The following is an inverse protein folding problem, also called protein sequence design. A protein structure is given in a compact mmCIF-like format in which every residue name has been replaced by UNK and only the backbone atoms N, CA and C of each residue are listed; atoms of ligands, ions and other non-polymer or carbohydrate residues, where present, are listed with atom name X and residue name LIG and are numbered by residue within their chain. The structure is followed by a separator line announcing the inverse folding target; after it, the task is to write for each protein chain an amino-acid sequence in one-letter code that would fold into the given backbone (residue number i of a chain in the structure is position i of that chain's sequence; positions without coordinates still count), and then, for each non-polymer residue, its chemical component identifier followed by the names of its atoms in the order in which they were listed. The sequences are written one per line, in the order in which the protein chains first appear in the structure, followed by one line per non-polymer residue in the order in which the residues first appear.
data_IF_582111954156
#
_entry.id   IF_582111954156
#
_cell.length_a   1.000
_cell.length_b   1.000
_cell.length_c   1.000
_cell.angle_alpha   90.00
_cell.angle_beta   90.00
_cell.angle_gamma   90.00
#
_symmetry.space_group_name_H-M   'P 1'
#
loop_
_entity.id
_entity.type
_entity.pdbx_description
1 polymer ?
#
# COMPACT_ATOMS: atom_id res chain seq x y z
N UNK A 1 -19.16 -6.23 1.24
CA UNK A 1 -17.86 -6.59 1.91
C UNK A 1 -17.82 -8.19 2.95
N UNK A 2 -16.32 -8.39 3.19
CA UNK A 2 -16.72 -9.11 3.84
C UNK A 2 -17.36 -9.13 5.35
N UNK A 3 -18.21 -10.00 6.42
CA UNK A 3 -18.34 -9.93 7.53
C UNK A 3 -17.03 -10.14 8.36
N UNK A 4 -17.40 -9.59 9.51
CA UNK A 4 -16.19 -9.39 10.76
C UNK A 4 -15.74 -10.80 10.90
N UNK A 5 -16.55 -11.92 11.29
CA UNK A 5 -15.40 -13.07 11.16
C UNK A 5 -14.98 -13.54 10.09
N UNK A 6 -15.53 -13.68 8.86
CA UNK A 6 -14.88 -13.92 7.25
C UNK A 6 -13.85 -12.86 7.26
N UNK A 7 -13.71 -11.66 7.08
CA UNK A 7 -12.68 -11.10 7.69
C UNK A 7 -11.15 -11.71 8.77
N UNK A 8 -11.72 -11.86 9.86
CA UNK A 8 -10.84 -12.15 11.16
C UNK A 8 -10.24 -13.75 10.01
N UNK A 9 -11.11 -14.80 9.93
CA UNK A 9 -10.40 -15.58 9.05
C UNK A 9 -9.46 -15.53 7.83
N UNK A 10 -10.20 -14.56 7.11
CA UNK A 10 -9.09 -14.19 5.93
C UNK A 10 -7.86 -13.77 6.10
N UNK A 11 -7.75 -12.65 7.49
CA UNK A 11 -6.39 -12.00 7.75
C UNK A 11 -5.37 -13.28 9.05
N UNK A 12 -5.98 -14.50 9.12
CA UNK A 12 -5.55 -15.70 10.26
C UNK A 12 -4.96 -16.74 9.06
N UNK A 13 -5.75 -16.56 7.82
CA UNK A 13 -5.00 -17.44 7.03
C UNK A 13 -3.56 -16.59 6.23
N UNK A 14 -3.67 -15.23 6.40
CA UNK A 14 -2.76 -14.79 5.69
C UNK A 14 -1.11 -15.23 7.07
N UNK A 15 -2.04 -14.79 7.64
CA UNK A 15 -0.85 -15.09 9.01
C UNK A 15 -0.41 -16.30 9.23
N UNK A 16 -0.73 -17.57 9.06
CA UNK A 16 -0.45 -18.52 8.80
C UNK A 16 0.10 -18.92 7.69
N UNK A 17 0.23 -18.23 6.43
CA UNK A 17 0.86 -18.47 4.83
C UNK A 17 2.32 -17.66 5.20
N UNK A 18 2.11 -16.65 6.11
CA UNK A 18 3.55 -15.54 6.15
C UNK A 18 4.11 -16.34 7.29
N UNK A 19 3.40 -16.81 8.36
CA UNK A 19 4.71 -17.71 9.08
C UNK A 19 5.15 -19.10 8.43
N UNK A 20 4.65 -19.71 7.46
CA UNK A 20 5.63 -21.02 6.94
C UNK A 20 6.33 -20.27 5.80
N UNK A 21 6.67 -18.90 5.83
CA UNK A 21 7.60 -18.43 4.29
C UNK A 21 9.17 -18.70 5.10
N UNK A 22 9.85 -19.42 4.00
CA UNK A 22 11.01 -18.96 4.20
C UNK A 22 11.64 -18.22 4.58
N UNK A 23 12.89 -18.18 5.76
CA UNK A 23 13.58 -16.64 5.97
C UNK A 23 14.22 -15.91 4.88
N UNK A 24 14.71 -16.32 3.77
CA UNK A 24 15.53 -15.56 2.85
C UNK A 24 14.30 -15.16 1.82
N UNK A 25 13.26 -15.84 1.85
CA UNK A 25 11.83 -15.55 0.90
C UNK A 25 11.17 -14.30 1.77
N UNK A 26 10.99 -14.14 3.11
CA UNK A 26 10.61 -12.64 4.06
C UNK A 26 11.42 -12.00 4.15
N UNK A 27 13.07 -12.15 4.05
CA UNK A 27 13.87 -11.07 3.33
C UNK A 27 13.84 -10.36 2.16
N UNK A 28 13.79 -10.70 1.60
CA UNK A 28 13.50 -10.76 0.11
C UNK A 28 11.95 -9.60 -0.15
N UNK A 29 10.96 -10.14 0.39
CA UNK A 29 9.49 -9.72 0.07
C UNK A 29 9.80 -8.48 1.17
N UNK A 30 10.17 -8.41 2.03
CA UNK A 30 10.75 -7.64 3.27
C UNK A 30 11.57 -5.81 2.53
N UNK A 31 12.51 -6.50 1.45
CA UNK A 31 13.11 -5.63 0.65
C UNK A 31 12.30 -5.28 -0.77
N UNK A 32 11.19 -5.85 -0.91
CA UNK A 32 10.36 -5.75 -2.15
C UNK A 32 9.36 -4.30 -1.56
N UNK A 33 9.08 -4.83 0.03
CA UNK A 33 8.03 -3.69 0.70
C UNK A 33 8.54 -2.72 0.71
N UNK A 34 9.84 -2.45 1.52
CA UNK A 34 10.82 -1.41 1.59
C UNK A 34 11.19 -0.83 -0.04
N UNK A 35 11.13 -0.71 -1.21
CA UNK A 35 11.21 -0.45 -2.43
C UNK A 35 9.85 0.06 -2.76
N UNK A 36 8.53 -0.47 -2.33
CA UNK A 36 7.77 0.15 -2.72
C UNK A 36 7.15 1.48 -1.79
N UNK A 37 7.45 1.04 -0.44
CA UNK A 37 7.55 2.50 0.13
C UNK A 37 8.80 3.64 0.03
N UNK A 38 9.69 3.08 -0.71
CA UNK A 38 10.92 4.39 -1.18
C UNK A 38 10.12 4.94 -2.45
N UNK A 39 9.47 4.28 -3.25
CA UNK A 39 9.08 4.95 -4.56
C UNK A 39 7.84 5.70 -4.21
N UNK A 40 6.82 5.12 -3.27
CA UNK A 40 5.67 5.98 -2.95
C UNK A 40 6.44 7.72 -1.52
N UNK A 41 7.75 7.19 -1.30
CA UNK A 41 8.16 8.08 -0.37
C UNK A 41 8.48 8.87 -1.28
N UNK A 42 9.54 8.91 -2.17
CA UNK A 42 9.48 9.68 -3.45
C UNK A 42 8.99 10.81 -3.87
N UNK A 43 7.64 9.87 -4.74
CA UNK A 43 6.70 10.45 -5.20
C UNK A 43 6.10 11.73 -4.13
N UNK A 44 5.67 11.35 -2.90
CA UNK A 44 5.13 11.91 -1.66
C UNK A 44 5.95 13.37 -1.37
N UNK A 45 7.31 13.05 -0.93
CA UNK A 45 8.34 14.20 -1.06
C UNK A 45 8.32 14.94 -1.80
N UNK A 46 8.35 14.90 -3.18
CA UNK A 46 8.64 15.61 -4.88
C UNK A 46 7.08 16.00 -4.93
N UNK A 47 5.71 15.64 -4.80
CA UNK A 47 4.69 16.48 -4.93
C UNK A 47 4.75 17.39 -3.57
N UNK A 48 4.92 17.09 -2.52
CA UNK A 48 4.89 18.11 -1.38
C UNK A 48 6.01 19.10 -1.58
N UNK A 49 7.17 18.57 -1.89
CA UNK A 49 7.95 19.36 -1.52
C UNK A 49 8.73 20.43 -3.11
N UNK A 50 7.55 20.41 -3.89
CA UNK A 50 7.03 20.85 -4.97
C UNK A 50 6.27 22.39 -5.05
N UNK A 51 5.58 21.99 -3.66
CA UNK A 51 4.71 23.18 -3.50
C UNK A 51 5.73 24.84 -3.24
N UNK A 52 5.32 25.57 -3.64
CA UNK A 52 6.23 27.04 -3.39
C UNK A 52 6.12 27.19 -2.09
N UNK A 53 7.56 27.69 -1.17
CA UNK A 53 7.11 28.00 0.26
C UNK A 53 6.37 29.07 0.86
N UNK A 54 6.17 30.21 -0.21
CA UNK A 54 5.06 31.36 0.30
C UNK A 54 3.56 30.55 0.21
N UNK A 55 3.31 29.10 -0.58
CA UNK A 55 1.92 28.55 -0.10
C UNK A 55 2.10 27.63 1.37
N UNK A 56 3.59 26.68 1.22
CA UNK A 56 3.36 25.86 2.25
C UNK A 56 3.18 27.18 3.63
N UNK A 57 4.17 27.84 3.65
CA UNK A 57 3.57 28.92 4.85
C UNK A 57 2.37 29.31 5.17
N UNK A 58 1.45 29.28 4.20
CA UNK A 58 0.11 29.89 4.54
C UNK A 58 -0.73 28.57 4.62
N UNK A 59 -0.46 27.42 3.91
CA UNK A 59 -1.47 25.89 3.70
C UNK A 59 -0.38 25.26 4.65
N UNK A 60 -0.35 25.29 5.58
CA UNK A 60 0.78 24.05 6.86
C UNK A 60 0.04 22.96 6.14
N UNK A 61 -1.14 22.24 6.12
CA UNK A 61 -1.54 21.08 6.30
C UNK A 61 -1.46 20.41 4.32
N UNK A 62 -1.33 21.82 3.62
CA UNK A 62 -1.50 21.16 2.01
C UNK A 62 -0.25 20.24 1.86
N UNK A 63 1.16 20.14 2.10
CA UNK A 63 1.71 19.47 2.15
C UNK A 63 1.61 18.25 2.24
N UNK A 64 0.83 17.82 3.45
CA UNK A 64 0.77 16.89 4.40
C UNK A 64 -0.29 16.29 3.49
N UNK A 65 -1.32 16.84 2.99
CA UNK A 65 -2.20 15.53 1.94
C UNK A 65 -1.62 15.24 0.71
N UNK A 66 -1.07 16.24 -0.17
CA UNK A 66 0.16 15.63 -0.81
C UNK A 66 1.29 14.77 -1.03
N UNK A 67 1.45 14.64 0.72
CA UNK A 67 2.50 13.74 0.59
C UNK A 67 1.82 12.16 0.71
N UNK A 68 0.55 12.21 2.09
CA UNK A 68 -0.33 11.13 2.09
C UNK A 68 -0.80 10.86 1.08
N UNK A 69 -1.27 11.36 0.09
CA UNK A 69 -2.13 10.97 -1.25
C UNK A 69 -0.90 10.73 -2.32
N UNK A 70 0.21 10.85 -2.85
CA UNK A 70 0.97 10.36 -3.01
C UNK A 70 2.03 8.95 -2.20
N UNK A 71 1.59 9.07 -1.34
CA UNK A 71 2.83 7.94 -0.29
C UNK A 71 1.96 6.97 -0.30
N UNK A 72 0.52 6.76 -0.56
CA UNK A 72 -0.09 5.64 -0.30
C UNK A 72 -0.32 4.90 -1.28
N UNK A 73 0.26 4.90 -2.63
CA UNK A 73 0.83 4.27 -4.00
C UNK A 73 1.45 2.83 -3.35
N UNK A 74 2.31 3.19 -2.43
CA UNK A 74 3.17 2.09 -1.43
C UNK A 74 2.77 0.75 -1.25
N UNK A 75 1.27 1.37 -0.34
CA UNK A 75 0.56 0.52 0.20
C UNK A 75 -0.29 -0.31 -0.71
N UNK A 76 -0.21 0.28 -1.65
CA UNK A 76 -0.98 -0.27 -3.35
C UNK A 76 -0.45 -1.22 -3.73
N UNK A 77 0.45 -0.97 -3.85
CA UNK A 77 1.38 -1.98 -4.42
C UNK A 77 2.16 -3.26 -3.52
N UNK A 78 2.40 -3.07 -2.40
CA UNK A 78 2.46 -4.24 -1.19
C UNK A 78 1.22 -5.10 -1.43
N UNK A 79 0.12 -3.91 -1.26
CA UNK A 79 -1.47 -5.04 -1.57
C UNK A 79 -2.04 -5.74 -2.52
N UNK A 80 -1.20 -5.31 -3.86
CA UNK A 80 -1.77 -5.82 -5.18
C UNK A 80 -0.62 -6.96 -5.98
N UNK A 81 0.68 -6.12 -5.80
CA UNK A 81 1.91 -6.95 -6.26
C UNK A 81 2.90 -7.98 -5.35
N UNK A 82 2.64 -7.26 -4.14
CA UNK A 82 3.54 -8.31 -2.96
C UNK A 82 4.42 -7.65 -2.60
N UNK A 83 4.92 -8.26 -1.36
CA UNK A 83 5.57 -7.39 -0.72
C UNK A 83 5.80 -7.55 0.84
N UNK A 84 6.14 -7.61 1.89
CA UNK A 84 6.09 -7.95 3.42
C UNK A 84 6.25 -6.12 4.06
N UNK A 85 5.84 -5.64 4.55
CA UNK A 85 5.66 -4.91 5.67
C UNK A 85 5.64 -4.68 6.86
N UNK A 86 6.71 -4.33 7.61
CA UNK A 86 6.98 -4.21 9.13
C UNK A 86 5.69 -3.81 9.88
N UNK A 87 5.31 -2.51 9.56
CA UNK A 87 3.90 -2.36 10.24
C UNK A 87 2.80 -2.68 9.63
N UNK A 88 2.26 -3.47 9.00
CA UNK A 88 0.54 -4.05 8.95
C UNK A 88 1.44 -5.52 9.19
N UNK A 89 2.59 -6.27 9.19
CA UNK A 89 2.45 -7.54 9.60
C UNK A 89 2.35 -7.54 11.49
N UNK A 90 2.32 -6.39 11.73
CA UNK A 90 2.42 -6.69 13.41
C UNK A 90 1.24 -6.57 13.56
N UNK A 91 -0.20 -6.40 13.16
CA UNK A 91 -1.64 -6.81 13.11
C UNK A 91 -1.79 -8.21 12.89
N UNK A 92 -0.91 -8.44 11.47
CA UNK A 92 -1.59 -9.93 10.70
C UNK A 92 -0.94 -11.34 11.54
N UNK A 93 -0.08 -10.88 12.21
CA UNK A 93 0.72 -11.82 13.07
C UNK A 93 0.50 -11.52 14.22
N UNK A 94 -0.13 -10.41 15.15
CA UNK A 94 -0.40 -10.41 16.35
C UNK A 94 -2.16 -10.75 16.47
N UNK A 95 -3.25 -11.20 15.60
CA UNK A 95 -4.13 -11.65 15.60
C UNK A 95 -4.09 -13.29 15.56
N UNK A 96 -2.50 -13.81 14.45
CA UNK A 96 -2.29 -15.04 14.64
C UNK A 96 -1.91 -15.49 15.79
N UNK A 97 -1.25 -15.02 16.88
CA UNK A 97 -0.87 -15.16 18.05
C UNK A 97 -1.85 -15.43 19.23
N UNK A 98 -3.05 -14.15 19.11
CA UNK A 98 -3.99 -14.31 19.83
C UNK A 98 -4.82 -15.26 19.82
N UNK A 99 -5.11 -15.84 18.41
CA UNK A 99 -5.22 -16.92 17.77
C UNK A 99 -4.92 -17.89 17.95
N UNK A 100 -3.35 -18.42 18.35
CA UNK A 100 -2.69 -19.62 18.51
C UNK A 100 -2.50 -20.08 17.89
N UNK A 101 -2.61 -19.33 16.49
CA UNK A 101 -2.42 -19.86 14.96
C UNK A 101 -0.81 -19.53 14.58
N UNK A 102 -0.30 -18.63 14.61
CA UNK A 102 1.58 -18.70 14.51
C UNK A 102 2.48 -19.06 16.21
N UNK A 103 3.26 -19.43 16.32
CA UNK A 103 4.08 -19.31 16.99
C UNK A 103 4.80 -17.99 17.30
N UNK A 104 4.88 -17.55 18.85
CA UNK A 104 5.61 -16.25 18.85
C UNK A 104 7.08 -16.52 18.18
N UNK A 105 8.35 -16.74 18.24
CA UNK A 105 9.14 -16.74 18.22
C UNK A 105 9.38 -16.52 16.62
N UNK A 106 8.35 -17.45 15.82
CA UNK A 106 8.47 -17.14 13.75
C UNK A 106 7.78 -15.47 14.08
N UNK A 107 6.43 -14.90 14.97
CA UNK A 107 6.21 -13.89 14.57
C UNK A 107 7.58 -12.78 14.34
N UNK A 108 8.28 -12.77 15.47
CA UNK A 108 9.63 -12.06 16.14
C UNK A 108 10.12 -12.02 15.44
N UNK A 109 10.71 -13.51 14.79
CA UNK A 109 11.81 -13.35 13.45
C UNK A 109 11.35 -12.69 12.20
N UNK A 110 10.52 -13.18 11.51
CA UNK A 110 9.44 -12.45 10.34
C UNK A 110 9.55 -10.99 10.79
N UNK A 111 9.09 -10.55 12.10
CA UNK A 111 8.83 -9.11 12.15
C UNK A 111 10.64 -8.50 11.95
N UNK A 112 11.26 -8.96 12.66
CA UNK A 112 12.34 -8.20 12.50
C UNK A 112 13.19 -8.22 11.13
N UNK A 113 12.90 -9.72 10.58
CA UNK A 113 13.63 -9.64 8.98
C UNK A 113 12.88 -8.29 7.94
N UNK A 114 11.75 -8.80 7.62
CA UNK A 114 10.93 -7.60 7.23
C UNK A 114 11.43 -6.11 8.05
N UNK A 115 11.47 -5.96 8.97
CA UNK A 115 12.49 -4.29 9.27
C UNK A 115 13.28 -3.97 8.32
N UNK A 116 13.97 -4.77 8.56
CA UNK A 116 15.73 -4.80 8.17
C UNK A 116 15.37 -4.98 6.17
N UNK A 117 14.47 -5.51 6.00
CA UNK A 117 14.02 -5.62 4.36
C UNK A 117 14.02 -4.20 4.20
N UNK A 118 12.72 -4.04 4.65
CA UNK A 118 12.29 -2.47 4.47
C UNK A 118 13.41 -1.40 4.73
N UNK A 119 14.07 -1.27 6.13
CA UNK A 119 15.40 -0.62 5.45
C UNK A 119 16.31 -0.42 4.45
N UNK A 120 16.51 -1.64 4.10
CA UNK A 120 17.40 -2.06 2.39
C UNK A 120 16.51 -1.39 1.66
N UNK A 121 15.01 -2.01 1.40
CA UNK A 121 14.68 -1.43 0.18
C UNK A 121 14.32 -0.07 0.05
N UNK A 122 13.68 1.24 1.38
CA UNK A 122 14.04 2.23 1.19
C UNK A 122 14.90 2.82 0.81
N UNK A 123 16.64 2.39 1.50
CA UNK A 123 17.65 2.75 1.31
C UNK A 123 18.01 3.36 0.34
N UNK A 124 17.98 1.62 -0.61
CA UNK A 124 17.93 1.56 -1.99
C UNK A 124 17.29 2.63 -2.86
N UNK A 125 16.04 2.56 -2.74
CA UNK A 125 15.44 3.70 -3.74
C UNK A 125 15.66 5.18 -3.55
N UNK A 126 16.14 5.48 -1.58
CA UNK A 126 16.50 7.01 -1.42
C UNK A 126 17.61 7.43 -2.16
N UNK A 127 18.91 6.31 -2.19
CA UNK A 127 20.04 6.79 -2.38
C UNK A 127 19.94 6.37 -4.26
N UNK A 128 20.09 5.47 -4.83
CA UNK A 128 19.83 5.14 -6.03
C UNK A 128 19.06 6.24 -7.32
N UNK A 129 17.96 6.31 -6.58
CA UNK A 129 16.76 6.82 -7.09
C UNK A 129 16.20 8.13 -6.79
N UNK A 130 16.54 8.64 -5.59
CA UNK A 130 16.60 9.89 -4.79
C UNK A 130 17.89 10.81 -4.67
N UNK A 131 19.11 10.75 -4.32
CA UNK A 131 20.12 10.92 -3.82
C UNK A 131 20.71 11.22 -5.77
N UNK A 132 21.26 10.20 -6.03
CA UNK A 132 22.11 9.93 -7.46
C UNK A 132 21.81 10.54 -8.28
N UNK A 133 20.65 10.59 -8.65
CA UNK A 133 19.79 11.22 -9.58
C UNK A 133 19.45 12.86 -9.52
N UNK A 134 19.85 13.26 -8.36
CA UNK A 134 20.03 14.31 -7.97
C UNK A 134 18.62 14.99 -8.19
N UNK A 135 17.14 13.81 -8.08
CA UNK A 135 15.78 14.58 -8.07
C UNK A 135 15.43 15.39 -7.35
N UNK A 136 15.68 15.66 -5.86
CA UNK A 136 15.59 16.40 -4.76
C UNK A 136 16.22 17.63 -4.66
N UNK A 137 17.20 17.84 -6.09
CA UNK A 137 18.34 18.87 -5.28
C UNK A 137 18.24 20.05 -5.52
N UNK A 138 17.01 20.78 -5.76
CA UNK A 138 16.48 22.40 -6.35
C UNK A 138 16.67 23.04 -4.46
N UNK A 139 17.12 24.05 -4.38
CA UNK A 139 16.63 25.06 -3.25
C UNK A 139 15.33 24.87 -2.47
N UNK A 140 14.04 24.74 -3.34
CA UNK A 140 12.91 24.90 -2.81
C UNK A 140 13.00 23.01 -2.52
N UNK A 141 13.13 22.12 -2.97
CA UNK A 141 12.99 20.60 -2.41
C UNK A 141 13.76 20.51 -0.91
N UNK A 142 15.00 21.00 -1.07
CA UNK A 142 16.34 21.21 -0.05
C UNK A 142 15.71 21.67 1.71
N UNK A 143 14.84 23.00 1.08
CA UNK A 143 14.32 23.13 2.21
C UNK A 143 12.83 22.86 2.56
N UNK A 144 12.17 22.23 1.69
CA UNK A 144 10.95 20.91 2.54
C UNK A 144 11.40 19.81 3.20
N UNK A 145 12.97 19.12 2.11
CA UNK A 145 13.48 18.52 3.27
C UNK A 145 13.71 18.74 4.89
N UNK A 146 14.80 19.98 4.95
CA UNK A 146 15.27 20.22 6.01
C UNK A 146 13.89 20.52 6.79
N UNK A 147 12.62 21.06 6.51
CA UNK A 147 11.72 21.35 7.63
C UNK A 147 11.34 19.73 7.82
N UNK A 148 11.01 19.12 6.93
CA UNK A 148 10.74 17.75 7.36
C UNK A 148 11.38 17.05 8.07
N UNK A 149 12.85 16.98 8.15
CA UNK A 149 13.70 16.41 8.89
C UNK A 149 13.83 16.75 10.61
N UNK A 150 13.73 18.24 10.52
CA UNK A 150 13.39 18.86 11.88
C UNK A 150 12.44 18.95 12.50
N UNK A 151 11.39 18.74 11.87
CA UNK A 151 9.93 18.53 12.18
C UNK A 151 9.98 17.20 13.14
N UNK A 152 10.44 16.35 12.48
CA UNK A 152 10.55 14.87 12.66
C UNK A 152 11.39 14.61 14.10
N UNK A 153 12.78 15.14 13.86
CA UNK A 153 13.82 14.74 14.86
C UNK A 153 13.84 15.53 15.79
N UNK A 154 13.72 16.92 15.53
CA UNK A 154 14.27 17.72 16.60
C UNK A 154 12.92 18.56 17.11
N UNK A 155 11.84 18.35 16.78
CA UNK A 155 10.44 18.97 17.17
C UNK A 155 9.83 18.13 18.47
N UNK A 156 9.82 16.90 19.07
CA UNK A 156 8.86 15.98 19.87
C UNK A 156 10.11 15.39 20.32
N UNK A 157 10.00 15.49 21.75
CA UNK A 157 10.17 14.30 22.32
C UNK A 157 10.16 12.78 22.39
N UNK A 158 10.53 11.53 23.03
CA UNK A 158 10.21 10.62 22.63
C UNK A 158 8.66 10.16 22.74
N UNK A 159 8.66 10.61 24.50
CA UNK A 159 7.09 10.11 24.26
C UNK A 159 5.84 10.73 23.70
N UNK A 160 5.85 11.68 23.11
CA UNK A 160 5.09 12.55 22.16
C UNK A 160 5.41 11.60 20.84
N UNK A 161 6.37 10.97 20.22
CA UNK A 161 6.79 10.34 19.05
C UNK A 161 6.55 8.70 19.62
N UNK A 162 6.22 8.73 20.38
CA UNK A 162 5.49 7.30 20.82
C UNK A 162 4.16 7.22 20.70
N UNK A 163 3.59 7.98 21.51
CA UNK A 163 1.90 8.69 21.18
C UNK A 163 1.46 8.88 19.89
N UNK A 164 2.38 9.56 19.04
CA UNK A 164 1.95 10.18 17.82
C UNK A 164 2.05 8.56 16.78
N UNK A 165 2.62 7.39 17.39
CA UNK A 165 2.92 6.49 16.67
C UNK A 165 2.10 5.50 16.91
N UNK A 166 1.34 5.38 17.71
CA UNK A 166 -0.09 4.76 18.19
C UNK A 166 -0.93 4.37 17.18
N UNK A 167 -1.56 5.96 16.86
CA UNK A 167 -2.69 5.96 15.89
C UNK A 167 -2.13 6.30 14.19
N UNK A 168 -0.85 6.18 14.34
CA UNK A 168 -0.36 6.15 12.64
C UNK A 168 -0.80 4.03 12.57
N UNK A 169 -0.11 3.75 13.54
CA UNK A 169 -0.52 2.22 12.89
C UNK A 169 -1.91 1.56 12.44
N UNK A 170 -2.38 2.34 13.85
CA UNK A 170 -3.83 1.98 13.49
C UNK A 170 -4.58 2.05 11.98
N UNK A 171 -4.62 3.30 11.40
CA UNK A 171 -5.13 3.72 10.40
C UNK A 171 -4.23 2.54 9.20
N UNK A 172 -2.75 2.62 9.39
CA UNK A 172 -2.55 1.56 8.66
C UNK A 172 -3.04 -0.01 8.33
N UNK A 173 -3.55 -0.69 9.87
CA UNK A 173 -3.78 -1.51 10.05
C UNK A 173 -5.37 -1.99 9.54
N UNK A 174 -5.88 -0.77 9.75
CA UNK A 174 -7.45 -0.33 9.44
C UNK A 174 -7.34 -0.28 7.87
N UNK A 175 -6.86 0.30 7.13
CA UNK A 175 -6.28 0.15 5.85
C UNK A 175 -6.56 -1.21 5.14
N UNK A 176 -5.53 -1.98 6.15
CA UNK A 176 -5.26 -3.31 5.61
C UNK A 176 -6.49 -4.02 5.48
N UNK A 177 -7.34 -4.03 6.84
CA UNK A 177 -8.94 -4.64 7.12
C UNK A 177 -9.31 -4.28 6.34
N UNK A 178 -9.92 -3.14 5.59
CA UNK A 178 -10.70 -2.72 4.70
C UNK A 178 -10.24 -3.37 3.01
N UNK A 179 -9.06 -3.01 3.00
CA UNK A 179 -8.57 -3.67 1.96
C UNK A 179 -9.06 -5.03 1.61
N UNK A 180 -8.93 -5.92 2.70
CA UNK A 180 -8.92 -7.85 2.58
C UNK A 180 -10.79 -7.24 2.62
N UNK A 181 -11.60 -6.72 3.49
CA UNK A 181 -13.05 -6.76 3.64
C UNK A 181 -13.15 -6.37 2.06
N UNK A 182 -12.73 -5.92 0.92
CA UNK A 182 -13.24 -5.71 -0.32
C UNK A 182 -12.99 -6.28 -1.43
N UNK A 183 -13.70 -6.74 -2.25
CA UNK A 183 -13.43 -7.73 -3.73
C UNK A 183 -13.04 -7.16 -4.95
N UNK A 184 -13.09 -5.48 -4.74
CA UNK A 184 -12.92 -4.69 -6.22
C UNK A 184 -11.71 -4.67 -5.95
N UNK A 185 -10.91 -4.04 -7.09
CA UNK A 185 -9.27 -3.55 -6.68
C UNK A 185 -10.01 -1.81 -6.86
N UNK A 186 -10.86 -1.66 -7.40
CA UNK A 186 -11.01 0.23 -7.01
C UNK A 186 -11.64 0.03 -5.09
N UNK A 187 -12.48 -0.50 -5.02
CA UNK A 187 -12.39 -0.60 -3.75
C UNK A 187 -11.61 -0.98 -2.10
N UNK A 188 -10.39 -1.54 -2.60
CA UNK A 188 -9.03 -1.73 -1.73
C UNK A 188 -8.68 -0.63 -2.23
N UNK A 189 -8.12 0.20 -2.98
CA UNK A 189 -7.32 1.33 -3.40
C UNK A 189 -7.93 2.60 -2.73
N UNK A 190 -9.17 2.78 -2.89
CA UNK A 190 -10.13 3.82 -1.75
C UNK A 190 -10.23 3.19 -0.64
N UNK A 191 -10.00 1.94 -0.29
CA UNK A 191 -9.64 1.44 1.31
C UNK A 191 -8.44 1.87 2.03
N UNK A 192 -7.48 2.11 0.76
CA UNK A 192 -6.01 1.91 1.86
C UNK A 192 -6.04 3.63 1.64
N UNK A 193 -6.40 4.35 0.39
CA UNK A 193 -5.98 5.85 0.25
C UNK A 193 -6.58 6.22 1.67
N UNK A 194 -7.54 6.61 2.50
CA UNK A 194 -8.27 7.61 3.12
C UNK A 194 -7.64 7.21 4.27
N UNK A 195 -7.22 6.03 5.21
CA UNK A 195 -6.81 5.72 6.65
C UNK A 195 -5.08 6.70 6.34
N UNK A 196 -4.67 6.42 5.43
CA UNK A 196 -2.76 7.06 4.76
C UNK A 196 -2.72 7.83 5.06
N UNK A 197 -3.89 8.60 4.36
CA UNK A 197 -3.93 10.32 3.95
C UNK A 197 -4.36 10.88 5.75
N UNK A 198 -5.14 10.16 6.28
CA UNK A 198 -5.23 10.76 7.49
C UNK A 198 -4.35 10.73 8.65
N UNK A 199 -3.19 9.67 8.74
CA UNK A 199 -3.18 9.32 9.69
C UNK A 199 -1.47 10.52 9.68
N UNK A 200 -1.15 10.74 7.84
CA UNK A 200 -0.47 11.49 7.48
C UNK A 200 -0.63 12.92 7.46
N UNK A 201 -1.44 13.59 7.61
CA UNK A 201 -2.25 14.92 7.36
C UNK A 201 -2.67 14.84 8.71
N UNK A 202 -2.70 14.52 9.85
CA UNK A 202 -2.80 14.41 11.32
C UNK A 202 -1.16 14.53 11.91
N UNK A 203 0.14 13.90 11.25
CA UNK A 203 1.32 14.34 11.60
C UNK A 203 2.00 13.29 12.40
N UNK A 204 1.07 12.05 12.55
CA UNK A 204 1.00 10.74 13.11
C UNK A 204 2.61 10.35 12.66
N UNK A 205 3.06 9.57 13.46
CA UNK A 205 4.65 8.89 13.36
C UNK A 205 4.44 7.49 12.74
N UNK A 206 5.45 7.16 11.67
CA UNK A 206 4.60 5.61 11.19
C UNK A 206 6.48 5.69 10.91
N UNK A 207 6.97 4.26 11.56
CA UNK A 207 8.26 3.70 11.40
C UNK A 207 9.02 3.26 10.19
N UNK A 208 8.23 3.10 8.99
CA UNK A 208 8.81 2.35 8.15
C UNK A 208 8.93 3.98 6.96
N UNK A 209 7.90 4.73 7.28
CA UNK A 209 7.54 6.49 6.51
C UNK A 209 8.77 7.05 6.95
N UNK A 210 9.63 6.75 8.09
CA UNK A 210 10.26 7.82 8.41
C UNK A 210 11.48 7.28 8.05
N UNK A 211 11.86 5.84 7.50
CA UNK A 211 12.51 5.30 7.11
C UNK A 211 13.67 6.16 5.90
N UNK A 212 12.42 6.33 5.04
CA UNK A 212 12.36 7.09 3.55
C UNK A 212 12.55 8.66 3.94
N UNK A 213 11.69 8.85 4.17
CA UNK A 213 11.52 10.76 4.53
C UNK A 213 12.90 10.66 5.17
N UNK A 214 13.14 10.45 6.35
CA UNK A 214 14.66 11.01 7.26
C UNK A 214 16.07 10.70 6.32
N UNK A 215 15.71 8.96 6.02
CA UNK A 215 16.89 9.07 5.18
C UNK A 215 17.06 9.95 3.77
N UNK A 216 16.48 9.84 3.32
CA UNK A 216 16.33 10.82 1.89
C UNK A 216 16.73 12.34 2.46
N UNK A 217 16.08 12.97 3.73
CA UNK A 217 16.30 13.96 4.02
C UNK A 217 17.72 14.57 4.57
N UNK A 218 18.10 13.58 5.14
CA UNK A 218 19.73 13.37 5.65
C UNK A 218 20.56 12.93 4.65
N UNK A 219 20.61 12.47 3.34
CA UNK A 219 20.76 12.47 2.29
C UNK A 219 21.37 13.96 1.73
N UNK A 220 20.75 14.42 1.98
CA UNK A 220 20.36 15.63 0.94
C UNK A 220 21.58 17.03 2.37
N UNK A 221 21.78 16.56 2.76
CA UNK A 221 21.88 17.20 4.60
C UNK A 221 21.34 17.89 5.14
N UNK A 222 20.26 18.03 5.45
CA UNK A 222 19.20 17.95 6.93
C UNK A 222 19.99 18.24 8.06
N UNK A 223 20.12 19.03 8.76
CA UNK A 223 21.13 19.37 9.87
C UNK A 223 20.33 18.37 11.00
N UNK A 224 20.85 17.17 11.27
CA UNK A 224 20.43 16.57 12.17
C UNK A 224 21.08 15.60 11.96
N UNK A 225 21.33 14.23 13.24
CA UNK A 225 21.77 13.37 13.27
C UNK A 225 21.47 11.70 12.80
N UNK A 226 21.95 10.47 12.43
CA UNK A 226 21.64 9.04 12.60
C UNK A 226 21.29 8.54 14.15
N UNK A 227 21.91 9.04 15.10
CA UNK A 227 21.64 9.03 16.46
C UNK A 227 20.67 9.69 16.57
N UNK A 228 20.03 11.09 16.17
CA UNK A 228 18.64 11.32 16.56
C UNK A 228 17.87 10.56 15.91
N UNK A 229 18.30 10.13 14.33
CA UNK A 229 17.21 9.07 14.08
C UNK A 229 16.59 8.10 14.70
N UNK A 230 17.72 7.32 15.01
CA UNK A 230 17.17 6.10 16.13
C UNK A 230 16.67 6.09 16.92
N UNK A 231 16.95 7.07 17.65
CA UNK A 231 16.01 7.45 19.00
C UNK A 231 14.99 8.03 18.82
N UNK A 232 14.21 8.59 17.59
CA UNK A 232 13.06 8.90 17.12
C UNK A 232 12.44 7.26 16.91
N UNK A 233 13.13 7.12 15.92
CA UNK A 233 12.63 5.44 15.08
C UNK A 233 12.45 4.46 16.85
N UNK A 234 13.26 4.29 17.66
CA UNK A 234 12.76 3.51 18.57
C UNK A 234 11.25 3.78 19.03
N UNK A 235 11.21 5.11 19.53
CA UNK A 235 9.70 5.57 19.87
C UNK A 235 8.51 5.48 18.74
N UNK A 236 8.91 5.25 17.87
CA UNK A 236 7.72 5.18 16.51
C UNK A 236 7.91 3.96 16.48
N UNK A 237 8.99 2.65 16.34
CA UNK A 237 8.81 1.39 16.46
C UNK A 237 7.69 0.42 17.39
N UNK A 238 7.77 1.59 18.61
CA UNK A 238 7.31 1.08 20.21
C UNK A 238 5.82 1.33 19.71
N UNK A 239 5.45 2.67 19.12
CA UNK A 239 3.91 2.99 19.27
C UNK A 239 3.36 2.53 18.25
N UNK A 240 4.15 2.06 16.87
CA UNK A 240 3.48 1.60 15.98
C UNK A 240 3.55 -0.06 16.34
N UNK A 241 3.96 -1.03 16.97
CA UNK A 241 3.67 -2.31 17.84
C UNK A 241 2.37 -2.31 18.29
N UNK A 242 2.40 -1.19 19.32
CA UNK A 242 1.42 -1.22 19.73
C UNK A 242 -0.03 -0.63 19.24
N UNK A 243 -0.12 -0.14 18.50
CA UNK A 243 -1.28 0.46 17.51
C UNK A 243 -2.09 -0.74 16.29
N UNK A 244 -0.95 -1.73 16.26
CA UNK A 244 -1.08 -2.73 15.58
C UNK A 244 -1.56 -4.05 15.94
N UNK A 245 -0.40 -4.27 16.68
CA UNK A 245 -1.06 -5.47 17.35
C UNK A 245 -1.96 -5.88 18.47
N UNK A 246 -1.78 -4.72 19.63
CA UNK A 246 -2.36 -4.68 20.48
C UNK A 246 -4.01 -3.91 20.42
N UNK A 247 -4.14 -2.51 19.65
CA UNK A 247 -5.28 -1.96 19.21
C UNK A 247 -5.90 -2.63 18.08
N UNK A 248 -5.48 -2.57 17.25
CA UNK A 248 -6.29 -3.19 15.90
C UNK A 248 -6.70 -4.83 15.86
N UNK A 249 -5.68 -5.62 16.21
CA UNK A 249 -5.77 -7.08 16.14
C UNK A 249 -6.58 -7.26 17.66
N UNK A 250 -6.97 -6.59 18.29
CA UNK A 250 -7.47 -7.34 19.92
C UNK A 250 -8.44 -6.27 19.74
N UNK A 251 -8.81 -5.27 19.51
CA UNK A 251 -10.18 -5.27 19.18
C UNK A 251 -11.09 -5.88 18.13
N UNK A 252 -10.18 -6.54 17.02
CA UNK A 252 -11.35 -7.39 15.88
C UNK A 252 -11.45 -7.94 16.27
N UNK A 253 -10.74 -8.93 16.86
CA UNK A 253 -10.75 -10.46 18.15
C UNK A 253 -12.15 -10.33 18.99
N UNK A 254 -11.96 -9.54 19.91
CA UNK A 254 -12.93 -9.16 20.87
C UNK A 254 -14.24 -8.43 20.35
N UNK A 255 -14.00 -8.07 19.19
CA UNK A 255 -15.85 -7.79 18.82
C UNK A 255 -15.96 -8.98 18.40
N UNK A 256 -15.39 -9.77 17.56
CA UNK A 256 -16.45 -11.10 17.20
C UNK A 256 -16.45 -12.01 18.04
N UNK A 257 -15.58 -11.95 19.04
CA UNK A 257 -15.65 -13.33 20.10
C UNK A 257 -16.13 -12.81 21.88
N UNK A 258 -16.88 -11.35 21.86
CA UNK A 258 -17.34 -10.98 22.88
C UNK A 258 -18.54 -11.42 23.42
N UNK A 259 -18.55 -12.33 24.34
CA UNK A 259 -19.82 -12.66 25.31
C UNK A 259 -19.93 -11.87 26.39
N UNK A 260 -21.44 -11.00 26.76
CA UNK A 260 -21.65 -10.34 27.50
C UNK A 260 -21.58 -10.77 28.76
N UNK A 261 -21.01 -10.37 29.97
CA UNK A 261 -21.18 -11.25 31.23
C UNK A 261 -23.00 -11.12 31.62
N UNK A 262 -23.43 -9.66 31.12
CA UNK A 262 -24.45 -8.89 31.94
C UNK A 262 -25.36 -9.66 31.26
N UNK A 263 -25.04 -9.19 29.60
CA UNK A 263 -27.37 -9.81 28.80
C UNK A 263 -26.16 -11.01 27.60
N UNK A 264 -27.64 -11.99 27.90
CA UNK A 264 -27.45 -13.33 27.12
C UNK A 264 -28.12 -12.62 25.51
N UNK A 265 -27.18 -12.56 24.73
CA UNK A 265 -27.87 -12.16 23.14
C UNK A 265 -27.88 -13.66 22.45
N UNK A 266 -29.31 -14.21 22.08
CA UNK A 266 -29.34 -15.51 20.86
C UNK A 266 -28.24 -15.59 20.18
N UNK A 267 -28.31 -14.28 19.59
CA UNK A 267 -27.17 -14.79 17.97
C UNK A 267 -25.64 -14.48 18.34
N UNK A 268 -25.18 -15.00 18.17
CA UNK A 268 -23.29 -14.30 17.95
C UNK A 268 -23.40 -12.85 17.38
N UNK A 269 -23.03 -12.03 17.88
CA UNK A 269 -22.54 -10.33 17.29
C UNK A 269 -21.62 -10.33 16.59
N UNK A 270 -20.98 -10.33 15.18
CA UNK A 270 -20.47 -9.49 14.30
C UNK A 270 -19.95 -8.79 13.99
N UNK A 271 -19.45 -8.11 15.64
CA UNK A 271 -19.12 -6.47 16.04
C UNK A 271 -18.69 -5.84 15.33
N UNK A 272 -17.75 -6.46 13.78
CA UNK A 272 -17.29 -5.54 13.53
C UNK A 272 -18.15 -5.24 11.78
N UNK A 273 -19.24 -6.17 11.63
CA UNK A 273 -19.85 -6.49 10.17
C UNK A 273 -21.07 -5.86 10.44
N UNK A 274 -22.33 -5.61 11.46
CA UNK A 274 -23.43 -6.35 11.87
C UNK A 274 -24.65 -5.53 11.32
N UNK A 275 -24.27 -4.68 10.39
CA UNK A 275 -25.43 -3.68 9.70
C UNK A 275 -24.91 -3.30 8.41
N UNK A 276 -24.29 -4.15 7.57
CA UNK A 276 -24.26 -3.69 6.18
C UNK A 276 -25.01 -4.78 5.58
N UNK A 277 -25.28 -5.73 6.08
CA UNK A 277 -26.20 -7.23 5.81
C UNK A 277 -27.76 -6.74 5.99
N UNK A 278 -28.06 -5.71 6.78
CA UNK A 278 -29.46 -5.12 7.77
C UNK A 278 -29.95 -4.48 6.32
N UNK A 279 -29.63 -3.62 5.93
CA UNK A 279 -29.69 -3.00 4.44
C UNK A 279 -29.96 -3.94 3.05
N UNK A 280 -29.05 -4.75 3.21
CA UNK A 280 -28.90 -6.06 2.02
C UNK A 280 -29.93 -6.93 2.19
N UNK A 281 -30.81 -7.01 2.75
CA UNK A 281 -31.59 -7.99 3.34
C UNK A 281 -33.32 -6.96 3.48
N UNK A 282 -33.14 -6.30 3.00
CA UNK A 282 -34.52 -5.00 2.64
C UNK A 282 -34.42 -5.12 1.25
N UNK A 283 -33.52 -4.91 0.33
CA UNK A 283 -33.56 -4.83 -0.99
C UNK A 283 -33.41 -5.84 -1.53
N UNK A 284 -33.18 -7.10 -1.04
CA UNK A 284 -33.58 -8.76 -1.44
C UNK A 284 -34.94 -9.02 -0.92
N UNK A 285 -35.79 -8.62 0.23
CA UNK A 285 -36.78 -9.15 0.38
C UNK A 285 -37.47 -8.64 -0.42
N UNK A 286 -37.58 -7.11 -1.12
CA UNK A 286 -38.36 -6.42 -1.75
C UNK A 286 -38.13 -7.38 -3.37
N UNK A 287 -37.27 -7.83 -3.81
CA UNK A 287 -37.09 -8.69 -4.86
C UNK A 287 -37.49 -10.43 -4.96
N UNK A 288 -37.57 -10.58 -3.59
CA UNK A 288 -37.82 -12.28 -3.46
C UNK A 288 -39.62 -12.22 -3.14
N UNK A 289 -40.21 -10.95 -3.48
CA UNK A 289 -41.46 -11.13 -3.54
C UNK A 289 -42.05 -10.49 -4.89
N UNK A 290 -41.70 -10.77 -6.01
CA UNK A 290 -41.87 -10.51 -7.61
C UNK A 290 -41.36 -11.45 -8.21
N UNK A 291 -42.37 -12.33 -8.58
CA UNK A 291 -41.42 -14.02 -9.57
C UNK A 291 -41.52 -13.58 -11.18
N UNK A 292 -41.32 -11.72 -11.35
CA UNK A 292 -41.21 -12.16 -12.87
C UNK A 292 -39.97 -11.98 -13.28
N UNK A 293 -38.60 -12.08 -12.31
CA UNK A 293 -37.65 -11.97 -13.22
C UNK A 293 -36.21 -13.08 -12.87
N UNK A 294 -36.81 -14.53 -13.28
CA UNK A 294 -35.64 -15.56 -12.96
C UNK A 294 -35.85 -15.97 -14.50
N UNK A 295 -35.14 -15.49 -15.55
CA UNK A 295 -34.60 -16.13 -16.76
C UNK A 295 -33.35 -15.55 -16.88
N UNK A 296 -32.41 -16.22 -16.65
CA UNK A 296 -31.26 -16.09 -16.76
C UNK A 296 -30.44 -15.77 -15.93
N UNK A 297 -29.56 -16.90 -14.97
CA UNK A 297 -28.10 -16.83 -14.86
C UNK A 297 -27.42 -18.11 -14.88
N UNK A 298 -26.05 -18.79 -15.34
CA UNK A 298 -26.00 -19.82 -15.74
C UNK A 298 -24.76 -20.15 -14.31
N UNK A 299 -24.69 -21.29 -14.32
CA UNK A 299 -23.56 -22.07 -13.20
C UNK A 299 -22.03 -21.91 -14.05
N UNK A 300 -21.22 -20.91 -13.55
CA UNK A 300 -19.81 -20.50 -14.50
C UNK A 300 -19.15 -19.71 -13.71
N UNK A 301 -19.29 -19.22 -12.45
CA UNK A 301 -18.27 -18.05 -11.66
C UNK A 301 -17.92 -18.81 -10.53
N UNK A 302 -17.45 -19.89 -9.51
CA UNK A 302 -17.09 -20.53 -8.71
C UNK A 302 -16.01 -22.01 -9.13
N UNK A 303 -14.94 -21.44 -9.56
CA UNK A 303 -13.61 -22.74 -10.21
C UNK A 303 -12.19 -22.17 -10.28
N UNK A 304 -11.79 -21.50 -8.88
CA UNK A 304 -10.62 -21.93 -9.27
C UNK A 304 -9.86 -23.22 -8.87
N UNK A 305 -9.19 -23.61 -9.64
CA UNK A 305 -8.50 -24.72 -10.16
C UNK A 305 -6.97 -24.22 -10.24
N UNK A 306 -5.95 -24.76 -9.67
CA UNK A 306 -4.95 -25.44 -9.56
C UNK A 306 -4.66 -26.67 -10.30
N UNK A 307 -4.85 -27.30 -11.08
CA UNK A 307 -4.15 -28.65 -11.87
C UNK A 307 -4.88 -28.56 -13.34
N UNK A 308 -3.46 -27.73 -14.09
CA UNK A 308 -2.60 -28.30 -15.05
C UNK A 308 -1.25 -27.90 -15.49
N UNK A 309 -0.89 -28.74 -14.79
CA UNK A 309 0.65 -29.20 -14.83
C UNK A 309 0.97 -30.56 -15.50
N UNK A 310 0.49 -31.19 -16.06
CA UNK A 310 0.47 -32.64 -16.19
C UNK A 310 0.39 -32.79 -18.28
N UNK A 311 0.60 -33.93 -18.72
CA UNK A 311 0.31 -33.97 -20.38
C UNK A 311 0.63 -33.01 -21.38
N UNK A 312 1.40 -32.99 -22.67
CA UNK A 312 2.11 -34.08 -23.32
C UNK A 312 2.82 -33.77 -24.32
N UNK A 313 4.50 -34.36 -24.09
CA UNK A 313 5.25 -33.66 -25.43
C UNK A 313 4.96 -35.00 -26.43
N UNK A 314 4.83 -34.39 -28.10
CA UNK A 314 5.10 -35.46 -29.29
C UNK A 314 6.49 -34.97 -29.28
N UNK A 315 7.54 -36.10 -29.29
CA UNK A 315 8.39 -36.08 -30.85
C UNK A 315 8.32 -36.55 -32.11
N UNK A 316 9.18 -36.60 -32.92
CA UNK A 316 9.23 -37.11 -34.45
C UNK A 316 8.23 -35.94 -35.49
N UNK A 317 8.61 -35.79 -36.43
CA UNK A 317 10.49 -36.06 -37.22
C UNK A 317 10.38 -35.33 -38.81
N UNK A 318 11.57 -35.01 -39.00
CA UNK A 318 11.57 -34.56 -40.58
C UNK A 318 11.20 -35.11 -41.42
N UNK A 319 10.68 -34.51 -42.36
CA UNK A 319 10.56 -34.48 -43.77
C UNK A 319 11.04 -33.04 -44.59
N UNK A 320 11.88 -32.65 -45.58
CA UNK A 320 12.34 -31.91 -46.43
C UNK A 320 11.58 -31.45 -47.83
N UNK A 321 11.53 -31.39 -47.97
CA UNK A 321 11.20 -30.59 -50.03
C UNK A 321 10.73 -29.95 -50.64
N UNK A 322 10.19 -28.69 -50.97
CA UNK A 322 11.12 -28.38 -52.61
C UNK A 322 10.06 -28.52 -53.29
N UNK A 323 9.41 -27.22 -54.36
CA UNK A 323 9.11 -26.71 -55.56
C UNK A 323 8.73 -25.75 -55.68
N UNK A 324 9.33 -24.38 -55.97
CA UNK A 324 9.58 -23.62 -57.20
C UNK A 324 7.80 -22.82 -57.82
N UNK A 325 8.06 -21.43 -57.70
CA UNK A 325 7.55 -20.89 -58.62
C UNK A 325 7.03 -19.36 -58.94
N UNK A 326 8.17 -18.47 -59.19
CA UNK A 326 7.78 -16.84 -60.02
C UNK A 326 6.90 -16.66 -60.91
N UNK A 327 7.41 -15.53 -61.36
CA UNK A 327 6.07 -13.83 -60.86
C UNK A 327 5.32 -13.38 -62.05
N UNK A 328 5.15 -12.33 -61.22
CA UNK A 328 4.33 -11.46 -62.27
C UNK A 328 3.11 -10.77 -61.98
N UNK A 329 2.20 -10.10 -62.35
CA UNK A 329 2.37 -8.65 -62.79
C UNK A 329 1.63 -7.29 -61.99
N UNK A 330 1.59 -5.93 -61.22
CA UNK A 330 1.69 -5.02 -61.89
C UNK A 330 -0.23 -4.58 -60.87
N UNK A 331 -0.10 -3.33 -60.95
CA UNK A 331 0.04 -1.92 -60.58
C UNK A 331 -0.92 -0.86 -60.35
N UNK A 332 -0.77 0.25 -58.90
CA UNK A 332 -1.01 1.37 -59.38
C UNK A 332 -1.35 1.98 -57.52
N UNK A 333 -0.12 2.39 -57.82
CA UNK A 333 -0.35 4.23 -56.90
C UNK A 333 -0.21 5.18 -57.16
N UNK A 334 -0.55 6.59 -57.28
CA UNK A 334 -0.24 7.70 -56.29
C UNK A 334 -0.97 8.58 -55.82
N UNK A 335 -0.29 9.33 -54.29
CA UNK A 335 -0.39 10.63 -54.00
C UNK A 335 -1.42 11.13 -52.81
N UNK A 336 -0.93 11.75 -51.96
CA UNK A 336 -0.16 12.39 -51.59
C UNK A 336 0.17 12.50 -49.93
N UNK A 337 1.26 13.06 -49.37
CA UNK A 337 2.39 13.80 -49.78
C UNK A 337 2.14 14.92 -48.90
N UNK A 338 3.26 15.24 -47.43
CA UNK A 338 3.34 16.01 -46.42
C UNK A 338 4.03 17.47 -47.02
N UNK A 339 3.48 18.30 -46.51
CA UNK A 339 4.09 20.25 -47.51
C UNK A 339 4.72 20.76 -45.91
N UNK A 340 5.86 20.55 -45.78
CA UNK A 340 5.96 21.04 -45.05
C UNK A 340 6.43 22.63 -44.70
N UNK A 341 5.88 23.32 -45.64
CA UNK A 341 5.99 24.84 -45.75
C UNK A 341 4.85 25.57 -44.98
N UNK A 342 4.20 25.53 -44.46
CA UNK A 342 2.87 26.23 -43.20
C UNK A 342 3.15 26.00 -41.96
N UNK A 343 4.70 26.41 -41.37
CA UNK A 343 5.11 26.96 -40.62
C UNK A 343 5.05 28.60 -40.28
N UNK A 344 4.22 29.49 -40.02
CA UNK A 344 4.30 30.67 -39.15
C UNK A 344 4.65 30.75 -37.70
N UNK A 345 6.22 31.68 -37.53
CA UNK A 345 6.01 31.93 -36.46
C UNK A 345 5.49 32.68 -35.67
N UNK A 346 5.01 32.66 -33.83
CA UNK A 346 4.24 34.03 -33.17
C UNK A 346 5.38 34.11 -32.79
N UNK A 347 5.63 35.52 -32.32
CA UNK A 347 6.28 35.83 -31.39
C UNK A 347 5.49 36.69 -30.32
N UNK A 348 5.95 36.84 -28.88
CA UNK A 348 5.01 37.36 -28.23
C UNK A 348 4.28 38.57 -27.71
N UNK A 349 3.54 39.07 -27.37
CA UNK A 349 3.09 40.54 -26.76
C UNK A 349 1.83 41.54 -28.03
N UNK A 350 0.60 41.16 -27.14
CA UNK A 350 -0.07 42.70 -26.93
C UNK A 350 -1.20 42.34 -26.36
N UNK A 351 -1.46 43.33 -25.30
CA UNK A 351 -2.73 43.16 -24.05
C UNK A 351 -3.89 43.16 -24.51
N UNK A 352 -4.83 43.30 -23.68
CA UNK A 352 -5.90 43.75 -23.42
C UNK A 352 -7.46 42.72 -23.23
N UNK A 353 -7.73 43.31 -21.97
CA UNK A 353 -9.40 42.97 -21.36
C UNK A 353 -9.59 42.00 -20.16
#
# INVERSE_FOLDING_TARGET
MLSGLALENAILFNATRKAADPPDKVLFLGILGGIWVGIGGIAGMSGAGGIPDAVRLQWVSLPRVVLGGWFVFALHFITMFGGELFTGNLMILGLGLINKKVPFWVSVRHTILVYIGNWAGTLLVGYFFGYLTDLLGTPQYRTFLKELVLGKLEGPNWGQLFLRAIPANMMVCMAIMLSVASRSATGKMIALWFPVVIFVLSGYEHCVADMIFLGVGLMYGAPSTVGRLWYCQSAAVCGNLIGGALFIGTVAHLANHWTSPIFTSKEPGTGLAHDVESTRHHEDREAMFNPAMHSHYSESDIGLSASACERTIPTAGAVVNDDTIQPRHQVNNPGDGFDPSKVRSIQPGDDIV
#
